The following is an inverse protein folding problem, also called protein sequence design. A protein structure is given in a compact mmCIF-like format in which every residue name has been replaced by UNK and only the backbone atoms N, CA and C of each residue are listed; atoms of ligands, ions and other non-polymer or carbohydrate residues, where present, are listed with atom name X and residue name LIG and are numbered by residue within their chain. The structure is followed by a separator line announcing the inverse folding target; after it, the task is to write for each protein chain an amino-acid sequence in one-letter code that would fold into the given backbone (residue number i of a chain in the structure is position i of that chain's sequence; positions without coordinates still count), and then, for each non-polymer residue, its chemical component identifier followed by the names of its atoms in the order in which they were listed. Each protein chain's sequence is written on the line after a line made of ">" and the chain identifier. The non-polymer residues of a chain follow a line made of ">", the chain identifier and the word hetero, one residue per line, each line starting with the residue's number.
data_IF_673529838497
#
_entry.id   IF_673529838497
#
_cell.length_a   1.000
_cell.length_b   1.000
_cell.length_c   1.000
_cell.angle_alpha   90.00
_cell.angle_beta   90.00
_cell.angle_gamma   90.00
#
_symmetry.space_group_name_H-M   'P 1'
#
loop_
_entity.id
_entity.type
_entity.pdbx_description
1 polymer ?
#
# COMPACT_ATOMS: atom_id res chain seq x y z
N UNK A 1 16.63 0.59 20.90
CA UNK A 1 17.19 -0.98 20.27
C UNK A 1 17.57 -0.29 18.92
N UNK A 2 18.39 -0.97 18.33
CA UNK A 2 19.34 -0.89 17.19
C UNK A 2 18.54 -2.23 16.46
N UNK A 3 17.47 -1.87 14.81
CA UNK A 3 17.27 -2.41 13.95
C UNK A 3 17.61 -2.24 12.16
N UNK A 4 17.88 -3.38 11.60
CA UNK A 4 18.43 -3.11 10.64
C UNK A 4 17.31 -3.58 9.52
N UNK A 5 17.03 -2.78 8.22
CA UNK A 5 15.70 -3.39 7.18
C UNK A 5 16.42 -3.56 6.56
N UNK A 6 16.72 -4.77 5.72
CA UNK A 6 16.73 -5.28 4.00
C UNK A 6 15.60 -4.77 3.58
N UNK A 7 16.12 -4.29 2.38
CA UNK A 7 14.79 -3.40 1.42
C UNK A 7 14.46 -2.01 1.89
N UNK A 8 14.74 -1.26 0.67
CA UNK A 8 13.98 0.58 0.96
C UNK A 8 12.79 0.61 -0.34
N UNK A 9 12.05 -0.16 -0.44
CA UNK A 9 10.54 -0.45 -0.88
C UNK A 9 10.05 0.65 0.22
N UNK A 10 8.54 0.69 -0.60
CA UNK A 10 7.60 0.76 -0.08
C UNK A 10 7.34 0.26 1.79
N UNK A 11 7.17 -1.30 1.73
CA UNK A 11 7.40 -1.94 2.55
C UNK A 11 8.29 -1.75 4.12
N UNK A 12 9.48 -1.72 3.73
CA UNK A 12 10.86 -1.51 4.47
C UNK A 12 11.06 0.66 4.69
N UNK A 13 10.41 0.98 4.07
CA UNK A 13 10.51 2.26 4.55
C UNK A 13 9.40 2.84 5.40
N UNK A 14 8.07 1.96 5.36
CA UNK A 14 6.96 1.99 6.21
C UNK A 14 7.36 1.70 7.28
N UNK A 15 8.13 0.27 7.43
CA UNK A 15 8.28 -0.16 8.52
C UNK A 15 9.32 0.69 9.33
N UNK A 16 10.76 1.09 8.78
CA UNK A 16 11.14 2.33 9.40
C UNK A 16 10.77 3.23 9.76
N UNK A 17 9.62 3.98 9.25
CA UNK A 17 9.32 4.76 9.91
C UNK A 17 8.12 4.61 10.96
N UNK A 18 7.51 4.02 11.22
CA UNK A 18 7.09 3.14 12.40
C UNK A 18 8.04 2.94 13.27
N UNK A 19 8.97 2.28 13.17
CA UNK A 19 10.11 2.09 14.22
C UNK A 19 10.74 3.26 14.59
N UNK A 20 10.91 3.85 14.16
CA UNK A 20 11.56 5.31 13.99
C UNK A 20 10.92 6.15 15.31
N UNK A 21 9.56 6.41 14.56
CA UNK A 21 8.75 6.81 16.12
C UNK A 21 8.13 6.51 16.92
N UNK A 22 8.65 4.98 17.25
CA UNK A 22 9.04 4.04 18.47
C UNK A 22 9.96 4.40 19.34
N UNK A 23 10.78 5.20 18.51
CA UNK A 23 12.10 6.11 18.99
C UNK A 23 13.12 4.46 19.05
N UNK A 24 12.95 3.44 18.05
CA UNK A 24 13.85 2.58 17.83
C UNK A 24 15.01 3.49 16.75
N UNK A 25 16.62 3.14 16.79
CA UNK A 25 17.40 3.67 15.87
C UNK A 25 17.40 2.43 14.86
N UNK A 26 17.30 2.96 13.39
CA UNK A 26 17.08 2.32 12.18
C UNK A 26 18.32 2.18 11.37
N UNK A 27 18.86 1.46 10.83
CA UNK A 27 19.64 1.22 9.46
C UNK A 27 18.80 0.55 8.24
N UNK A 28 18.82 1.00 6.79
CA UNK A 28 18.11 0.65 5.65
C UNK A 28 19.20 -0.25 4.61
N UNK A 29 19.09 -0.85 4.23
CA UNK A 29 20.26 -1.42 3.07
C UNK A 29 19.45 -2.06 2.23
N UNK A 30 19.57 -1.42 0.79
CA UNK A 30 18.93 -1.50 -0.31
C UNK A 30 20.25 -2.02 -1.44
N UNK A 31 19.62 -2.75 -2.28
CA UNK A 31 20.85 -3.02 -3.83
C UNK A 31 20.63 -1.79 -4.29
N UNK A 32 19.84 -0.84 -4.67
CA UNK A 32 19.84 0.11 -5.08
C UNK A 32 19.53 1.43 -4.69
N UNK A 33 18.84 2.94 -5.32
CA UNK A 33 17.98 3.53 -5.20
C UNK A 33 16.70 3.12 -4.22
N UNK A 34 16.53 3.70 -3.26
CA UNK A 34 15.12 3.55 -2.17
C UNK A 34 13.74 4.13 -3.48
N UNK A 35 13.49 3.28 -3.94
CA UNK A 35 12.27 3.27 -4.45
C UNK A 35 12.06 2.38 -5.78
N UNK A 36 13.36 2.26 -6.70
CA UNK A 36 13.27 2.40 -7.93
C UNK A 36 12.74 0.94 -8.39
N UNK A 37 12.69 -0.13 -6.93
CA UNK A 37 12.07 -1.60 -7.92
C UNK A 37 10.85 -1.80 -8.04
N UNK A 38 9.90 -2.48 -7.41
CA UNK A 38 8.71 -2.87 -7.28
C UNK A 38 7.85 -1.70 -6.68
N UNK A 39 8.20 -1.01 -6.07
CA UNK A 39 7.54 0.67 -5.94
C UNK A 39 7.21 1.45 -6.46
N UNK A 40 8.19 1.23 -7.52
CA UNK A 40 7.69 2.37 -8.80
C UNK A 40 7.46 1.83 -9.80
N UNK A 41 7.54 0.75 -9.99
CA UNK A 41 6.38 -0.08 -11.17
C UNK A 41 5.26 -0.11 -10.79
N UNK A 42 4.80 0.18 -9.47
CA UNK A 42 3.11 -0.26 -9.43
C UNK A 42 2.13 0.54 -9.40
N UNK A 43 0.97 0.22 -10.39
CA UNK A 43 -0.23 0.76 -10.98
C UNK A 43 -0.68 1.89 -10.11
N UNK A 44 -0.49 1.55 -8.68
CA UNK A 44 -1.11 2.32 -7.71
C UNK A 44 -2.51 2.23 -7.26
N UNK A 45 -2.97 1.22 -7.55
CA UNK A 45 -4.36 0.48 -7.28
C UNK A 45 -4.63 -0.18 -6.45
N UNK A 46 -5.53 0.60 -5.11
CA UNK A 46 -5.56 0.61 -3.61
C UNK A 46 -6.41 -0.55 -3.03
N UNK A 47 -6.62 -1.87 -4.23
CA UNK A 47 -7.78 -2.41 -3.86
C UNK A 47 -7.38 -4.54 -4.58
N UNK A 48 -7.67 -5.10 -4.03
CA UNK A 48 -7.35 -6.34 -4.99
C UNK A 48 -8.79 -6.37 -6.32
N UNK A 49 -7.81 -7.08 -7.31
CA UNK A 49 -8.45 -6.70 -8.51
C UNK A 49 -9.78 -7.66 -8.58
N UNK A 50 -9.83 -8.72 -8.18
CA UNK A 50 -10.77 -9.75 -8.28
C UNK A 50 -10.96 -10.32 -7.12
N UNK A 51 -11.42 -9.58 -5.83
CA UNK A 51 -11.50 -9.92 -4.54
C UNK A 51 -12.15 -11.00 -4.21
N UNK A 52 -13.00 -11.64 -4.88
CA UNK A 52 -13.75 -12.99 -4.57
C UNK A 52 -12.86 -14.26 -5.23
N UNK A 53 -11.55 -13.93 -5.80
CA UNK A 53 -10.47 -14.65 -6.59
C UNK A 53 -9.24 -14.98 -5.28
N UNK A 54 -9.41 -14.25 -3.94
CA UNK A 54 -8.25 -14.02 -3.19
C UNK A 54 -9.58 -14.87 -1.90
N UNK A 55 -8.34 -14.97 -0.49
CA UNK A 55 -8.54 -15.87 0.34
C UNK A 55 -9.25 -14.81 1.31
N UNK A 56 -10.20 -15.11 1.92
CA UNK A 56 -10.45 -13.94 3.31
C UNK A 56 -9.47 -13.33 4.31
N UNK A 57 -8.76 -13.58 4.11
CA UNK A 57 -7.02 -12.92 5.10
C UNK A 57 -6.88 -12.08 4.38
N UNK A 58 -6.41 -11.81 3.10
CA UNK A 58 -5.86 -10.84 2.25
C UNK A 58 -6.49 -10.12 2.18
N UNK A 59 -8.09 -10.21 1.95
CA UNK A 59 -9.40 -9.17 1.44
C UNK A 59 -9.22 -8.53 2.71
N UNK A 60 -9.08 -8.79 4.03
CA UNK A 60 -9.09 -8.30 5.46
C UNK A 60 -7.72 -7.47 5.73
N UNK A 61 -6.71 -7.84 4.82
CA UNK A 61 -5.66 -6.86 5.41
C UNK A 61 -5.75 -5.73 4.51
N UNK A 62 -6.14 -5.92 2.65
CA UNK A 62 -6.81 -5.29 1.88
C UNK A 62 -7.24 -3.94 2.35
N UNK A 63 -8.59 -4.61 3.02
CA UNK A 63 -9.84 -3.06 3.43
C UNK A 63 -9.12 -2.50 4.83
N UNK A 64 -8.67 -2.73 5.44
CA UNK A 64 -7.50 -2.36 6.63
C UNK A 64 -6.47 -1.07 5.98
N UNK A 65 -5.82 -1.86 4.77
CA UNK A 65 -4.75 -0.80 4.10
C UNK A 65 -5.31 0.28 3.23
N UNK A 66 -6.41 0.04 2.73
CA UNK A 66 -6.95 1.41 2.19
C UNK A 66 -7.34 2.41 2.57
N UNK A 67 -7.67 2.54 4.35
CA UNK A 67 -8.01 3.67 4.66
C UNK A 67 -6.69 4.02 5.44
N UNK A 68 -5.82 2.97 5.91
CA UNK A 68 -4.67 3.32 6.20
C UNK A 68 -3.72 4.40 5.21
N UNK A 69 -3.64 4.07 3.82
CA UNK A 69 -3.11 5.24 2.78
C UNK A 69 -3.55 6.33 2.96
N UNK A 70 -4.58 7.00 3.45
CA UNK A 70 -5.62 8.98 3.64
C UNK A 70 -4.61 8.99 4.73
N UNK A 71 -4.66 8.18 5.75
CA UNK A 71 -4.31 8.44 7.15
C UNK A 71 -2.59 8.66 6.97
N UNK A 72 -2.39 8.01 6.01
CA UNK A 72 -0.57 8.42 5.80
C UNK A 72 -0.46 9.68 4.92
N UNK A 73 -1.03 10.02 4.02
CA UNK A 73 -0.94 10.78 3.05
C UNK A 73 -1.15 11.71 4.00
N UNK A 74 -1.93 12.42 5.13
CA UNK A 74 -2.68 13.35 5.97
C UNK A 74 -0.91 13.61 6.77
N UNK A 75 -0.93 12.43 7.12
CA UNK A 75 0.58 12.58 8.21
C UNK A 75 1.85 12.88 7.38
N UNK A 76 2.20 12.41 5.79
CA UNK A 76 3.21 12.76 5.28
C UNK A 76 3.15 13.96 4.60
N UNK A 77 2.41 14.33 3.79
CA UNK A 77 2.03 15.47 3.24
C UNK A 77 2.95 16.57 3.91
N UNK A 78 2.37 17.63 4.90
CA UNK A 78 3.44 18.42 6.15
C UNK A 78 4.71 18.24 5.79
N UNK A 79 4.94 16.93 6.22
CA UNK A 79 6.66 16.93 6.50
C UNK A 79 7.60 16.97 5.17
N UNK A 80 6.95 16.38 3.78
CA UNK A 80 7.28 16.33 2.82
C UNK A 80 7.23 16.70 1.56
N UNK A 81 6.54 16.95 1.16
CA UNK A 81 5.21 18.25 0.70
C UNK A 81 5.26 17.12 -0.76
N UNK A 82 4.82 16.00 -0.89
CA UNK A 82 4.45 14.73 -1.54
C UNK A 82 3.39 14.59 -1.00
N UNK A 83 2.23 14.79 -2.19
CA UNK A 83 0.88 14.27 -1.83
C UNK A 83 1.15 12.84 -2.74
N UNK A 84 0.08 11.83 -2.22
CA UNK A 84 -0.31 10.38 -2.96
C UNK A 84 -1.02 10.32 -4.02
N UNK A 85 -1.60 11.27 -4.13
CA UNK A 85 -2.27 11.85 -5.23
C UNK A 85 -4.08 10.62 -4.93
N UNK A 86 -4.49 10.47 -3.64
CA UNK A 86 -5.56 9.34 -3.65
C UNK A 86 -6.70 9.59 -4.73
N UNK A 87 -7.03 8.78 -5.41
CA UNK A 87 -8.51 9.28 -6.26
C UNK A 87 -9.29 8.08 -5.91
N UNK A 88 -10.86 8.52 -4.71
CA UNK A 88 -11.76 6.86 -4.93
C UNK A 88 -12.61 7.41 -5.67
N UNK A 89 -12.40 6.32 -7.01
CA UNK A 89 -13.15 6.27 -8.22
C UNK A 89 -13.53 4.76 -8.63
N UNK A 90 -13.71 3.40 -7.41
CA UNK A 90 -14.43 2.24 -7.78
C UNK A 90 -13.29 1.19 -8.73
N UNK A 91 -13.54 0.47 -8.95
CA UNK A 91 -13.42 -0.30 -10.52
C UNK A 91 -14.68 -0.91 -10.67
N UNK A 92 -14.27 -1.57 -12.46
CA UNK A 92 -15.39 -1.83 -13.23
C UNK A 92 -14.54 -2.94 -13.83
N UNK A 93 -15.54 -4.14 -13.65
CA UNK A 93 -14.52 -5.40 -13.90
C UNK A 93 -15.46 -5.62 -15.32
N UNK A 94 -14.73 -6.12 -16.49
CA UNK A 94 -15.71 -6.03 -17.98
C UNK A 94 -15.59 -7.52 -18.18
N UNK A 95 -14.86 -8.32 -17.60
CA UNK A 95 -15.06 -9.47 -18.27
C UNK A 95 -16.38 -10.36 -17.55
N UNK A 96 -16.80 -11.27 -18.68
CA UNK A 96 -17.72 -11.67 -18.95
C UNK A 96 -18.30 -12.35 -18.12
N UNK A 97 -17.52 -13.20 -17.74
CA UNK A 97 -18.04 -14.66 -16.77
C UNK A 97 -17.72 -14.17 -15.33
N UNK A 98 -17.14 -13.13 -14.88
CA UNK A 98 -16.89 -12.25 -13.75
C UNK A 98 -18.02 -10.94 -13.78
N UNK A 99 -18.94 -10.38 -14.36
CA UNK A 99 -19.04 -8.93 -14.60
C UNK A 99 -19.91 -9.10 -13.41
N UNK A 100 -21.29 -9.69 -13.53
CA UNK A 100 -22.23 -9.93 -12.57
C UNK A 100 -21.69 -10.09 -11.11
N UNK A 101 -20.80 -10.98 -10.48
CA UNK A 101 -19.92 -10.85 -9.58
C UNK A 101 -19.33 -9.67 -9.14
N UNK A 102 -18.60 -9.33 -9.98
CA UNK A 102 -17.80 -7.59 -9.86
C UNK A 102 -18.97 -6.84 -9.50
N UNK A 103 -19.84 -6.23 -10.01
CA UNK A 103 -21.18 -5.49 -10.13
C UNK A 103 -21.76 -5.85 -8.79
N UNK A 104 -22.12 -6.91 -8.37
CA UNK A 104 -22.65 -6.86 -6.77
C UNK A 104 -21.12 -7.36 -5.71
N UNK A 105 -20.26 -7.31 -6.42
CA UNK A 105 -19.59 -7.21 -5.09
C UNK A 105 -19.34 -6.36 -3.78
N UNK A 106 -19.51 -5.33 -4.53
CA UNK A 106 -19.57 -3.82 -3.46
C UNK A 106 -20.53 -3.44 -2.75
N UNK A 107 -21.94 -4.25 -2.69
CA UNK A 107 -22.93 -4.35 -1.76
C UNK A 107 -23.00 -4.56 -0.36
#
# INVERSE_FOLDING_TARGET
>A
MHIAIIGAGISGLLTALELVEQGCQISIFDQQQSGQAASWAGGGILSPMYPWRYPQAVNTLAQYGKSMYQTWNEKLLPMTGIDFEIHDTGMLIFDEDDFDIGLNYAA
#
